data_IF_074177927272
#
_entry.id   IF_074177927272
#
_cell.length_a   1.000
_cell.length_b   1.000
_cell.length_c   1.000
_cell.angle_alpha   90.00
_cell.angle_beta   90.00
_cell.angle_gamma   90.00
#
_symmetry.space_group_name_H-M   'P 1'
#
loop_
_entity.id
_entity.type
_entity.pdbx_description
1 polymer ?
#
# COMPACT_ATOMS: atom_id res chain seq x y z
N UNK A 1 -1.48 4.79 17.64
CA UNK A 1 -0.30 4.09 16.58
C UNK A 1 0.59 4.51 17.46
N UNK A 2 1.76 3.86 17.70
CA UNK A 2 2.87 4.23 18.72
C UNK A 2 4.15 4.30 18.23
N UNK A 3 4.46 3.64 16.75
CA UNK A 3 5.38 3.25 16.24
C UNK A 3 5.11 3.26 14.40
N UNK A 4 4.90 4.43 13.59
CA UNK A 4 4.70 4.50 12.28
C UNK A 4 5.79 4.04 11.78
N UNK A 5 7.00 3.81 12.13
CA UNK A 5 8.38 3.43 11.14
C UNK A 5 8.64 1.59 11.42
N UNK A 6 7.35 1.33 11.93
CA UNK A 6 7.25 -0.51 11.75
C UNK A 6 7.24 -0.89 10.78
N UNK A 7 5.93 -0.43 9.78
CA UNK A 7 5.60 -0.96 8.67
C UNK A 7 6.46 -0.54 7.45
N UNK A 8 6.06 -1.54 6.29
CA UNK A 8 6.86 -1.81 5.19
C UNK A 8 7.38 -0.10 4.27
N UNK A 9 8.95 -0.05 4.45
CA UNK A 9 8.69 1.12 3.58
C UNK A 9 8.96 0.26 1.92
N UNK A 10 8.39 1.22 1.15
CA UNK A 10 8.12 0.86 -0.30
C UNK A 10 9.16 1.72 -0.99
N UNK A 11 9.54 1.40 -2.32
CA UNK A 11 10.43 1.56 -3.15
C UNK A 11 10.62 2.31 -4.53
N UNK A 12 11.42 2.59 -5.36
CA UNK A 12 11.44 2.95 -6.59
C UNK A 12 11.06 4.01 -6.34
N UNK A 13 10.13 5.00 -6.91
CA UNK A 13 9.17 6.46 -7.10
C UNK A 13 8.84 6.60 -5.73
N UNK A 14 8.21 6.25 -4.80
CA UNK A 14 7.33 5.81 -3.82
C UNK A 14 8.36 5.49 -2.76
N UNK A 15 9.80 5.51 -3.01
CA UNK A 15 11.18 5.72 -1.70
C UNK A 15 10.60 6.67 -0.37
N UNK A 16 11.29 6.41 0.60
CA UNK A 16 10.52 6.79 1.79
C UNK A 16 9.04 6.86 2.43
N UNK A 17 8.21 6.45 1.52
CA UNK A 17 6.27 5.73 2.33
C UNK A 17 6.81 4.66 2.58
N UNK A 18 5.21 4.31 3.22
CA UNK A 18 5.17 3.10 4.15
C UNK A 18 3.82 2.99 3.55
N UNK A 19 3.84 1.45 3.59
CA UNK A 19 2.23 0.96 3.67
C UNK A 19 1.76 -0.30 5.05
N UNK A 20 0.55 0.15 5.17
CA UNK A 20 -0.01 -0.82 6.10
C UNK A 20 -1.20 -1.61 5.66
N UNK A 21 -1.48 -2.67 6.34
CA UNK A 21 -3.00 -3.07 6.17
C UNK A 21 -3.50 -2.59 7.02
N UNK A 22 -4.76 -2.19 6.93
CA UNK A 22 -5.67 -1.94 8.14
C UNK A 22 -7.09 -3.66 7.59
N UNK A 23 -7.42 -3.87 8.81
CA UNK A 23 -8.56 -4.61 8.94
C UNK A 23 -9.07 -5.49 7.56
N UNK A 24 -7.43 -5.42 7.61
CA UNK A 24 -7.79 -7.07 5.97
C UNK A 24 -7.90 -6.70 4.80
N UNK A 25 -8.38 -5.45 4.32
CA UNK A 25 -9.67 -5.07 3.01
C UNK A 25 -8.95 -3.29 2.97
N UNK A 26 -7.94 -2.71 3.86
CA UNK A 26 -7.76 -1.18 3.55
C UNK A 26 -6.19 -1.72 3.45
N UNK A 27 -5.84 -0.76 2.48
CA UNK A 27 -3.88 -0.61 2.41
C UNK A 27 -3.96 1.14 2.40
N UNK A 28 -3.14 1.25 3.85
CA UNK A 28 -2.74 2.63 3.64
C UNK A 28 -1.01 2.83 2.91
N UNK A 29 -1.21 4.27 2.44
CA UNK A 29 0.39 4.69 1.92
C UNK A 29 0.21 5.98 3.01
N UNK A 30 1.41 6.12 3.64
CA UNK A 30 1.74 7.01 4.34
C UNK A 30 3.10 7.62 4.13
N UNK A 31 3.64 8.59 5.03
CA UNK A 31 4.92 9.39 4.98
C UNK A 31 5.28 9.54 6.52
N UNK A 32 6.17 9.86 7.11
CA UNK A 32 6.75 10.38 8.40
C UNK A 32 7.64 11.69 8.05
N UNK A 33 7.08 13.18 8.42
CA UNK A 33 8.08 13.72 8.47
C UNK A 33 8.09 14.25 9.94
N UNK A 34 9.05 13.86 10.31
CA UNK A 34 9.59 14.16 11.90
C UNK A 34 8.36 13.67 12.33
N UNK A 35 7.89 14.56 13.62
CA UNK A 35 6.24 13.80 13.87
C UNK A 35 4.98 13.81 13.32
N UNK A 36 5.09 14.26 12.10
CA UNK A 36 3.91 14.27 11.28
C UNK A 36 3.86 13.20 10.48
N UNK A 37 2.61 12.26 10.57
CA UNK A 37 2.43 11.26 9.58
C UNK A 37 0.98 12.03 8.74
N UNK A 38 1.81 11.91 7.33
CA UNK A 38 1.13 12.36 5.97
C UNK A 38 0.52 11.17 5.19
N UNK A 39 -1.20 10.97 5.27
CA UNK A 39 -1.43 10.04 4.61
C UNK A 39 -1.74 10.60 3.14
N UNK A 40 -1.28 9.44 2.50
CA UNK A 40 -0.96 9.63 0.97
C UNK A 40 -2.22 8.86 0.20
N UNK A 41 -2.80 8.03 0.71
CA UNK A 41 -3.64 7.27 -0.34
C UNK A 41 -4.33 6.04 0.76
N UNK A 42 -5.24 5.74 0.37
CA UNK A 42 -6.37 5.00 1.33
C UNK A 42 -7.20 4.15 0.14
N UNK A 43 -6.69 2.96 -0.09
CA UNK A 43 -7.57 2.11 -1.21
C UNK A 43 -7.92 1.07 -0.73
N UNK A 44 -9.64 0.24 -1.11
CA UNK A 44 -10.01 -0.63 -0.71
C UNK A 44 -9.18 -2.11 -1.66
N UNK A 45 -9.14 -3.15 -0.89
CA UNK A 45 -8.00 -4.43 -1.57
C UNK A 45 -9.16 -5.03 -2.86
N UNK A 46 -10.14 -4.77 -2.27
CA UNK A 46 -11.25 -5.37 -3.64
C UNK A 46 -10.40 -4.30 -5.07
N UNK A 47 -10.80 -3.43 -5.11
CA UNK A 47 -10.12 -2.44 -6.24
C UNK A 47 -8.95 -3.53 -6.52
N UNK A 48 -7.81 -3.22 -6.08
CA UNK A 48 -6.58 -3.76 -6.19
C UNK A 48 -6.44 -5.25 -6.46
N UNK A 49 -7.26 -6.11 -6.10
CA UNK A 49 -7.19 -7.26 -6.57
C UNK A 49 -8.07 -7.73 -8.00
N UNK A 50 -8.97 -6.98 -8.03
CA UNK A 50 -9.76 -6.37 -9.44
C UNK A 50 -8.44 -6.63 -10.55
N UNK A 51 -7.19 -5.86 -10.41
CA UNK A 51 -6.69 -5.32 -11.37
C UNK A 51 -5.56 -6.11 -11.49
N UNK A 52 -4.84 -6.98 -10.50
CA UNK A 52 -3.95 -7.82 -10.54
C UNK A 52 -4.52 -9.14 -11.23
N UNK A 53 -5.89 -9.72 -10.57
CA UNK A 53 -6.37 -10.59 -10.68
C UNK A 53 -6.62 -11.05 -12.76
N UNK A 54 -7.35 -9.78 -13.04
CA UNK A 54 -7.25 -9.48 -14.59
C UNK A 54 -5.60 -9.92 -14.88
N UNK A 55 -5.02 -9.87 -14.67
CA UNK A 55 -3.51 -9.47 -15.51
C UNK A 55 -2.86 -10.84 -14.90
N UNK A 56 -3.32 -11.55 -13.78
CA UNK A 56 -2.80 -13.00 -13.81
C UNK A 56 -3.40 -13.99 -14.71
N UNK A 57 -4.92 -13.27 -15.01
CA UNK A 57 -5.38 -14.25 -16.29
C UNK A 57 -5.24 -14.35 -17.57
N UNK A 58 -5.03 -12.83 -18.04
CA UNK A 58 -4.02 -12.77 -19.18
C UNK A 58 -2.62 -13.53 -19.31
N UNK A 59 -1.74 -13.71 -18.11
CA UNK A 59 -0.29 -14.23 -18.23
C UNK A 59 -0.49 -15.24 -18.31
N UNK A 60 -1.54 -15.75 -17.85
CA UNK A 60 -1.52 -17.75 -17.60
C UNK A 60 -2.19 -18.08 -19.23
N UNK A 61 -3.02 -17.37 -19.99
CA UNK A 61 -3.49 -17.74 -21.46
C UNK A 61 -2.82 -17.43 -22.43
N UNK A 62 -1.67 -17.82 -22.23
CA UNK A 62 -0.68 -17.01 -23.79
C UNK A 62 0.53 -18.24 -23.27
#
# INVERSE_FOLDING_TARGET
MENPEHYKPLRGDMHGSRRAHVQSSYVIIYEIDGNTVRLLDIEHHDKVYLILSIFELLIKNI
#
